data_IF_649894281004
#
_entry.id   IF_649894281004
#
_cell.length_a   1.000
_cell.length_b   1.000
_cell.length_c   1.000
_cell.angle_alpha   90.00
_cell.angle_beta   90.00
_cell.angle_gamma   90.00
#
_symmetry.space_group_name_H-M   'P 1'
#
loop_
_entity.id
_entity.type
_entity.pdbx_description
1 polymer ?
#
# COMPACT_ATOMS: atom_id res chain seq x y z
N UNK A 1 -9.84 -11.63 36.05
CA UNK A 1 -9.93 -12.46 35.06
C UNK A 1 -8.77 -12.53 34.07
N UNK A 2 -7.45 -12.40 33.78
CA UNK A 2 -7.14 -12.09 32.51
C UNK A 2 -7.81 -13.22 31.41
N UNK A 3 -8.70 -12.73 30.81
CA UNK A 3 -8.88 -13.66 29.61
C UNK A 3 -7.92 -14.79 28.93
N UNK A 4 -7.69 -16.19 29.24
CA UNK A 4 -7.11 -17.11 28.45
C UNK A 4 -7.29 -17.09 26.64
N UNK A 5 -6.18 -16.25 25.67
CA UNK A 5 -6.39 -16.64 24.79
C UNK A 5 -6.05 -17.80 23.90
N UNK A 6 -7.25 -18.06 22.78
CA UNK A 6 -6.71 -19.55 22.28
C UNK A 6 -7.14 -19.24 20.54
N UNK A 7 -5.93 -19.60 19.78
CA UNK A 7 -6.06 -19.29 18.11
C UNK A 7 -6.57 -21.03 17.86
N UNK A 8 -7.64 -20.34 17.10
CA UNK A 8 -8.00 -21.80 16.44
C UNK A 8 -7.99 -21.72 15.04
N UNK A 9 -7.24 -22.79 14.10
CA UNK A 9 -6.70 -22.86 13.11
C UNK A 9 -6.61 -24.33 11.99
N UNK A 10 -6.89 -24.16 10.97
CA UNK A 10 -6.50 -25.56 10.39
C UNK A 10 -4.82 -25.47 9.87
N UNK A 11 -4.45 -26.59 10.88
CA UNK A 11 -2.94 -27.17 9.80
C UNK A 11 -2.94 -27.34 8.37
N UNK A 12 -3.37 -26.79 7.55
CA UNK A 12 -3.29 -27.55 6.33
C UNK A 12 -2.37 -28.71 5.64
N UNK A 13 -1.25 -28.64 6.23
CA UNK A 13 -0.25 -30.08 5.59
C UNK A 13 -0.63 -31.38 6.67
N UNK A 14 -1.22 -31.40 7.21
CA UNK A 14 -1.58 -32.15 8.20
C UNK A 14 -3.42 -32.29 7.92
N UNK A 15 -4.11 -31.76 7.54
CA UNK A 15 -5.13 -31.29 7.21
C UNK A 15 -6.35 -31.22 8.78
N UNK A 16 -5.60 -31.30 9.85
CA UNK A 16 -5.93 -31.08 11.19
C UNK A 16 -6.22 -29.53 11.77
N UNK A 17 -7.15 -29.81 12.35
CA UNK A 17 -7.71 -28.43 13.39
C UNK A 17 -7.10 -28.89 14.48
N UNK A 18 -6.21 -27.47 14.81
CA UNK A 18 -5.80 -27.25 15.69
C UNK A 18 -6.24 -25.69 16.53
N UNK A 19 -6.03 -25.87 18.02
CA UNK A 19 -6.40 -25.16 18.95
C UNK A 19 -5.06 -24.67 20.14
N UNK A 20 -4.76 -23.55 20.39
CA UNK A 20 -3.82 -23.17 20.77
C UNK A 20 -3.49 -22.14 21.76
N UNK A 21 -3.62 -22.19 23.23
CA UNK A 21 -3.33 -21.38 23.98
C UNK A 21 -2.37 -20.39 23.82
N UNK A 22 -2.73 -19.26 23.97
CA UNK A 22 -0.91 -18.33 23.27
C UNK A 22 -1.09 -16.90 24.71
N UNK A 23 -0.64 -16.54 25.22
CA UNK A 23 0.15 -15.22 25.86
C UNK A 23 -0.20 -14.07 25.47
N UNK A 24 -0.03 -13.98 23.84
CA UNK A 24 -0.27 -12.68 23.23
C UNK A 24 -0.33 -13.45 21.78
N UNK A 25 -1.77 -12.51 21.35
CA UNK A 25 -2.01 -12.50 19.51
C UNK A 25 -1.05 -11.25 19.07
N UNK A 26 -0.73 -11.28 17.95
CA UNK A 26 -0.39 -10.19 17.02
C UNK A 26 -1.06 -10.35 15.96
N UNK A 27 -1.85 -9.75 15.29
CA UNK A 27 -2.87 -9.37 14.12
C UNK A 27 -1.48 -8.48 13.64
N UNK A 28 -1.18 -9.44 12.25
CA UNK A 28 0.13 -8.93 11.14
C UNK A 28 -1.21 -8.50 10.22
N UNK A 29 -1.95 -7.22 10.35
CA UNK A 29 -3.12 -7.05 9.31
C UNK A 29 -2.45 -6.07 8.12
N UNK A 30 -2.83 -6.34 6.82
CA UNK A 30 -2.52 -5.74 5.66
C UNK A 30 -2.61 -3.91 5.79
N UNK A 31 -2.19 -3.57 4.56
CA UNK A 31 -1.92 -1.99 4.76
C UNK A 31 -3.65 -1.73 3.96
N UNK A 32 -3.87 -0.55 4.26
CA UNK A 32 -5.13 0.47 3.95
C UNK A 32 -4.70 1.44 2.99
N UNK A 33 -5.25 2.38 2.32
CA UNK A 33 -4.92 3.62 1.47
C UNK A 33 -5.51 4.43 2.69
N UNK A 34 -4.53 5.68 2.77
CA UNK A 34 -5.05 7.05 3.14
C UNK A 34 -6.11 7.44 3.20
N UNK A 35 -6.35 7.31 1.62
CA UNK A 35 -7.89 7.66 0.93
C UNK A 35 -8.86 6.74 0.44
N UNK A 36 -9.21 5.74 1.54
CA UNK A 36 -10.10 4.53 1.67
C UNK A 36 -11.17 5.19 2.26
N UNK A 37 -11.63 6.38 3.11
CA UNK A 37 -12.80 6.81 3.25
C UNK A 37 -12.99 8.59 2.09
N UNK A 38 -12.50 8.59 1.34
CA UNK A 38 -12.43 9.40 -0.36
C UNK A 38 -12.11 10.58 0.14
N UNK A 39 -10.84 11.17 -0.80
CA UNK A 39 -11.25 12.29 -1.23
C UNK A 39 -9.47 12.69 -1.10
N UNK A 40 -8.75 12.42 -2.27
CA UNK A 40 -7.33 14.13 -2.14
C UNK A 40 -8.30 14.92 -3.21
N UNK A 41 -7.50 15.85 -3.13
CA UNK A 41 -7.89 17.76 -3.30
C UNK A 41 -6.97 17.13 -4.82
N UNK A 42 -7.78 16.67 -6.30
CA UNK A 42 -7.22 16.99 -7.45
C UNK A 42 -7.66 15.83 -8.06
N UNK A 43 -7.41 16.01 -9.62
CA UNK A 43 -7.78 14.73 -10.59
C UNK A 43 -6.84 13.93 -10.66
N UNK A 44 -6.80 13.07 -9.54
CA UNK A 44 -6.23 11.20 -9.35
C UNK A 44 -6.79 10.51 -9.68
N UNK A 45 -6.61 9.21 -10.33
CA UNK A 45 -6.94 8.39 -10.46
C UNK A 45 -6.59 7.67 -9.56
N UNK A 46 -7.84 6.59 -8.73
CA UNK A 46 -7.88 5.54 -7.66
C UNK A 46 -7.79 4.33 -8.06
N UNK A 47 -7.24 3.38 -7.87
CA UNK A 47 -7.65 1.45 -7.77
C UNK A 47 -8.81 1.69 -6.95
N UNK A 48 -9.62 0.10 -7.21
CA UNK A 48 -10.36 -0.54 -6.27
C UNK A 48 -10.28 -0.64 -4.94
N UNK A 49 -8.86 -0.57 -4.38
CA UNK A 49 -8.32 -0.39 -2.51
C UNK A 49 -7.87 0.98 -2.67
N UNK A 50 -8.50 2.05 -3.54
CA UNK A 50 -8.46 3.39 -3.00
C UNK A 50 -6.99 3.63 -3.12
N UNK A 51 -6.04 3.34 -3.57
CA UNK A 51 -4.83 3.85 -3.68
C UNK A 51 -4.52 4.16 -5.42
N UNK A 52 -3.48 5.07 -5.19
CA UNK A 52 -3.53 6.56 -6.46
C UNK A 52 -2.62 5.23 -7.56
N UNK A 53 -3.58 5.22 -8.69
CA UNK A 53 -3.26 5.05 -9.97
C UNK A 53 -2.78 6.12 -11.16
N UNK A 54 -1.43 5.96 -11.31
CA UNK A 54 -0.62 7.28 -11.82
C UNK A 54 -1.19 7.55 -13.03
N UNK A 55 -1.50 8.83 -13.71
CA UNK A 55 -2.33 9.16 -14.66
C UNK A 55 -1.09 9.16 -16.20
N UNK A 56 -1.65 8.36 -17.00
CA UNK A 56 -0.44 8.51 -18.57
C UNK A 56 -0.38 10.14 -18.44
N UNK A 57 -1.59 10.75 -18.62
CA UNK A 57 -1.55 12.24 -19.14
C UNK A 57 -0.53 13.15 -18.90
N UNK A 58 0.58 13.19 -17.82
CA UNK A 58 1.37 13.60 -17.56
C UNK A 58 1.30 15.02 -16.59
N UNK A 59 0.13 15.18 -16.43
CA UNK A 59 -0.13 16.26 -15.30
C UNK A 59 0.15 17.24 -14.79
N UNK A 60 1.60 16.60 -14.22
CA UNK A 60 2.58 17.17 -13.46
C UNK A 60 2.47 16.67 -11.71
N UNK A 61 1.61 15.23 -11.91
CA UNK A 61 1.11 14.88 -10.43
C UNK A 61 1.90 13.15 -10.91
N UNK A 62 2.82 13.06 -9.55
CA UNK A 62 3.50 12.01 -9.82
C UNK A 62 3.47 11.25 -8.28
N UNK A 63 2.47 10.22 -7.92
CA UNK A 63 2.07 9.19 -7.25
C UNK A 63 3.49 8.25 -6.80
N UNK A 64 3.89 8.45 -5.05
CA UNK A 64 5.52 7.73 -5.05
C UNK A 64 4.71 6.61 -3.95
N UNK A 65 5.52 5.37 -3.88
CA UNK A 65 5.48 4.82 -2.67
C UNK A 65 4.60 3.95 -2.07
N UNK A 66 3.98 4.07 -0.50
CA UNK A 66 2.75 3.32 -0.55
C UNK A 66 1.69 4.22 -0.53
N UNK A 67 1.46 5.37 -1.50
CA UNK A 67 0.57 5.91 -1.95
C UNK A 67 -0.23 5.26 -3.31
N UNK A 68 1.16 4.17 -3.60
CA UNK A 68 0.58 3.53 -5.16
C UNK A 68 -0.02 2.21 -4.81
N UNK A 69 0.18 1.49 -2.86
CA UNK A 69 0.15 0.24 -2.79
C UNK A 69 0.40 -0.45 -2.15
N UNK A 70 0.73 -1.46 -1.09
CA UNK A 70 1.43 -2.05 -0.10
C UNK A 70 2.72 -2.23 -0.47
N UNK A 71 3.43 -1.27 0.16
CA UNK A 71 5.06 -1.54 -0.43
C UNK A 71 5.46 -1.67 0.67
N UNK A 72 7.09 -2.87 0.49
CA UNK A 72 7.59 -2.40 1.84
C UNK A 72 8.65 -0.97 1.70
N UNK A 73 9.86 -1.21 2.58
CA UNK A 73 10.58 -0.05 2.49
C UNK A 73 11.75 0.59 1.18
N UNK A 74 12.26 -0.30 1.05
CA UNK A 74 13.20 -1.02 -0.04
C UNK A 74 12.55 -0.50 -1.69
N UNK A 75 11.18 -0.87 -1.42
CA UNK A 75 10.33 -0.62 -3.10
C UNK A 75 9.71 0.27 -3.27
N UNK A 76 9.52 0.93 -2.02
CA UNK A 76 8.76 2.20 -1.73
C UNK A 76 10.01 3.20 -1.95
N UNK A 77 11.21 3.23 -1.54
CA UNK A 77 12.19 4.62 -1.96
C UNK A 77 12.68 4.23 -3.62
N UNK A 78 12.45 3.16 -4.47
CA UNK A 78 13.30 2.87 -5.48
C UNK A 78 12.14 3.41 -6.28
N UNK A 79 10.84 3.18 -6.09
CA UNK A 79 9.61 3.56 -6.58
C UNK A 79 9.45 5.41 -6.49
N UNK A 80 10.15 5.72 -5.36
CA UNK A 80 10.32 7.37 -5.20
C UNK A 80 11.21 8.04 -6.12
N UNK A 81 11.90 7.33 -6.08
CA UNK A 81 13.46 7.47 -7.23
C UNK A 81 12.73 7.99 -8.50
N UNK A 82 11.89 6.75 -8.78
CA UNK A 82 11.37 6.71 -10.42
C UNK A 82 10.25 7.87 -10.59
N UNK A 83 9.53 7.98 -9.43
CA UNK A 83 8.65 9.53 -9.63
C UNK A 83 9.20 10.53 -9.53
N UNK A 84 10.61 10.82 -9.15
CA UNK A 84 11.11 11.85 -8.80
C UNK A 84 11.95 11.94 -10.23
N UNK A 85 12.98 11.18 -10.86
CA UNK A 85 13.00 11.20 -12.93
C UNK A 85 12.04 11.33 -13.73
N UNK A 86 10.65 10.87 -13.57
CA UNK A 86 9.69 11.55 -14.23
C UNK A 86 9.00 12.92 -14.39
N UNK A 87 9.21 13.43 -13.19
CA UNK A 87 8.97 14.50 -12.56
C UNK A 87 9.86 15.35 -13.28
N UNK A 88 10.77 15.26 -13.27
CA UNK A 88 11.99 16.04 -13.62
C UNK A 88 11.94 15.82 -15.19
N UNK A 89 12.09 14.70 -15.95
CA UNK A 89 11.79 14.72 -17.02
C UNK A 89 10.33 15.48 -17.39
N UNK A 90 9.34 15.90 -17.15
CA UNK A 90 8.10 15.88 -17.80
C UNK A 90 8.30 17.24 -17.23
N UNK A 91 9.03 18.28 -16.41
CA UNK A 91 9.67 19.82 -16.10
C UNK A 91 10.66 19.92 -17.61
N UNK A 92 11.45 19.36 -17.72
CA UNK A 92 12.40 19.52 -18.95
C UNK A 92 11.99 19.25 -19.99
N UNK A 93 10.47 18.51 -20.52
CA UNK A 93 9.70 18.16 -21.68
C UNK A 93 8.61 19.48 -21.77
N UNK A 94 8.88 20.08 -20.53
CA UNK A 94 7.52 21.39 -20.39
C UNK A 94 8.24 22.81 -20.92
N UNK A 95 9.67 22.61 -20.49
CA UNK A 95 10.45 24.13 -20.46
C UNK A 95 11.34 24.08 -21.98
N UNK A 96 10.96 22.68 -23.07
CA UNK A 96 11.00 23.12 -24.26
C UNK A 96 9.94 23.53 -25.24
N UNK A 97 8.66 23.68 -24.96
CA UNK A 97 7.53 23.86 -25.94
C UNK A 97 7.44 25.57 -25.83
#
# INVERSE_FOLDING_TARGET
AMGRLIVEAEDILSADKTRLPVALVVLASGMVSNLADGKMAGAVALDKDHFVVQAESGEGIFAAGCAKGPFDVATSVQDATAAAAQAIEAIHTAGRR
#
